data_IF_203359467792
#
_entry.id   IF_203359467792
#
_cell.length_a   1.000
_cell.length_b   1.000
_cell.length_c   1.000
_cell.angle_alpha   90.00
_cell.angle_beta   90.00
_cell.angle_gamma   90.00
#
_symmetry.space_group_name_H-M   'P 1'
#
loop_
_entity.id
_entity.type
_entity.pdbx_description
1 polymer ?
#
# COMPACT_ATOMS: atom_id res chain seq x y z
N UNK A 1 -9.52 -17.52 -3.26
CA UNK A 1 -8.96 -16.47 -2.52
C UNK A 1 -8.89 -15.05 -2.93
N UNK A 2 -9.32 -14.08 -1.68
CA UNK A 2 -9.07 -13.09 -2.16
C UNK A 2 -7.53 -12.75 -2.77
N UNK A 3 -7.69 -11.79 -3.74
CA UNK A 3 -6.48 -11.13 -4.27
C UNK A 3 -5.23 -10.66 -3.91
N UNK A 4 -4.00 -10.88 -3.15
CA UNK A 4 -3.14 -9.89 -2.33
C UNK A 4 -2.80 -8.80 -3.62
N UNK A 5 -2.58 -8.18 -3.10
CA UNK A 5 -1.99 -6.45 -3.96
C UNK A 5 -1.07 -6.89 -4.60
N UNK A 6 0.02 -7.37 -4.69
CA UNK A 6 1.18 -7.70 -5.16
C UNK A 6 0.96 -8.90 -6.08
N UNK A 7 -0.03 -9.48 -6.21
CA UNK A 7 -0.26 -10.41 -7.11
C UNK A 7 -0.25 -9.88 -8.74
N UNK A 8 -0.29 -8.63 -8.62
CA UNK A 8 -0.74 -7.73 -9.80
C UNK A 8 0.35 -6.52 -10.45
N UNK A 9 2.04 -7.34 -9.81
CA UNK A 9 2.48 -5.91 -10.55
C UNK A 9 2.86 -5.97 -11.48
N UNK A 10 2.70 -4.09 -12.09
CA UNK A 10 2.94 -3.72 -13.18
C UNK A 10 4.19 -3.32 -12.97
N UNK A 11 5.01 -3.28 -14.54
CA UNK A 11 6.27 -2.74 -14.08
C UNK A 11 6.57 -1.52 -15.36
N UNK A 12 7.65 -0.78 -15.21
CA UNK A 12 7.71 0.35 -16.48
C UNK A 12 9.44 0.02 -16.99
N UNK A 13 10.20 -0.31 -18.35
CA UNK A 13 10.96 -0.09 -18.93
C UNK A 13 11.06 1.03 -19.79
N UNK A 14 12.06 2.04 -19.38
CA UNK A 14 12.40 3.05 -20.18
C UNK A 14 13.55 2.84 -20.96
N UNK A 15 13.42 3.04 -22.14
CA UNK A 15 14.73 3.33 -23.05
C UNK A 15 14.93 4.72 -23.36
N UNK A 16 15.85 4.81 -23.82
CA UNK A 16 16.54 6.52 -24.51
C UNK A 16 15.36 7.11 -24.70
N UNK A 17 14.37 7.25 -25.55
CA UNK A 17 13.43 7.50 -26.16
C UNK A 17 12.21 6.48 -26.14
N UNK A 18 11.65 5.89 -25.65
CA UNK A 18 10.55 5.13 -25.64
C UNK A 18 10.71 4.22 -23.93
N UNK A 19 9.13 3.97 -23.70
CA UNK A 19 8.35 4.04 -22.63
C UNK A 19 7.75 2.51 -22.99
N UNK A 20 8.07 1.49 -21.84
CA UNK A 20 7.35 0.15 -22.01
C UNK A 20 6.88 0.27 -20.89
N UNK A 21 5.36 -0.72 -20.58
CA UNK A 21 4.49 -0.61 -19.80
C UNK A 21 4.57 -2.40 -19.55
N UNK A 22 4.66 -2.95 -18.09
CA UNK A 22 4.54 -4.30 -17.69
C UNK A 22 3.52 -4.09 -17.09
N UNK A 23 1.80 -4.95 -17.51
CA UNK A 23 0.77 -5.00 -16.48
C UNK A 23 0.35 -6.26 -16.96
N UNK A 24 -0.62 -7.22 -15.62
CA UNK A 24 -1.21 -8.59 -15.46
C UNK A 24 -2.09 -8.33 -17.62
N UNK A 25 -1.99 -9.15 -17.97
CA UNK A 25 -2.50 -9.68 -18.90
C UNK A 25 -3.87 -9.56 -18.97
N UNK A 26 -4.61 -8.68 -19.37
CA UNK A 26 -5.86 -8.51 -20.01
C UNK A 26 -6.93 -9.84 -20.06
N UNK A 27 -7.97 -9.80 -19.45
CA UNK A 27 -8.82 -11.38 -20.05
C UNK A 27 -9.28 -11.22 -21.69
N UNK A 28 -9.23 -9.38 -21.93
CA UNK A 28 -10.14 -9.78 -23.35
C UNK A 28 -8.44 -9.63 -24.37
N UNK A 29 -7.86 -9.23 -23.88
CA UNK A 29 -6.47 -9.40 -24.70
C UNK A 29 -5.70 -11.09 -24.59
N UNK A 30 -5.84 -11.61 -23.06
CA UNK A 30 -5.99 -12.89 -22.71
C UNK A 30 -6.66 -13.58 -24.34
N UNK A 31 -8.26 -13.53 -23.87
CA UNK A 31 -9.63 -14.07 -25.00
C UNK A 31 -9.17 -14.18 -26.42
N UNK A 32 -8.57 -12.53 -27.00
CA UNK A 32 -7.96 -12.06 -28.71
C UNK A 32 -6.97 -12.76 -28.59
N UNK A 33 -6.22 -12.70 -28.07
CA UNK A 33 -4.52 -13.86 -28.81
C UNK A 33 -5.08 -15.64 -28.22
N UNK A 34 -5.85 -15.94 -27.86
CA UNK A 34 -6.25 -17.39 -26.73
C UNK A 34 -5.59 -17.93 -26.35
N UNK A 35 -4.86 -17.35 -25.49
CA UNK A 35 -3.71 -17.55 -24.10
C UNK A 35 -4.67 -17.77 -23.33
N UNK A 36 -3.87 -19.05 -22.81
CA UNK A 36 -4.96 -19.75 -21.36
C UNK A 36 -3.28 -19.80 -20.27
N UNK A 37 -3.12 -19.09 -19.57
CA UNK A 37 -2.05 -19.90 -18.21
C UNK A 37 -2.18 -20.88 -17.63
N UNK A 38 -0.97 -21.81 -17.44
CA UNK A 38 -0.71 -22.85 -16.66
C UNK A 38 -1.34 -22.49 -15.49
N UNK A 39 -1.79 -23.16 -14.45
CA UNK A 39 -2.14 -23.33 -13.30
C UNK A 39 -1.03 -22.57 -12.46
N UNK A 40 -1.30 -21.71 -11.67
CA UNK A 40 -0.50 -20.68 -10.83
C UNK A 40 0.39 -19.97 -11.08
N UNK A 41 0.63 -19.22 -12.39
CA UNK A 41 1.44 -18.26 -13.64
C UNK A 41 0.57 -17.37 -13.85
N UNK A 42 0.97 -15.73 -13.85
CA UNK A 42 0.60 -14.87 -13.51
C UNK A 42 0.78 -14.27 -14.88
N UNK A 43 0.35 -14.43 -16.08
CA UNK A 43 0.93 -13.93 -17.44
C UNK A 43 1.25 -12.17 -17.65
N UNK A 44 1.85 -11.71 -17.97
CA UNK A 44 2.19 -10.20 -18.46
C UNK A 44 1.98 -9.89 -19.38
N UNK A 45 1.49 -8.72 -19.73
CA UNK A 45 1.57 -7.94 -21.42
C UNK A 45 2.37 -6.72 -21.13
N UNK A 46 3.52 -6.49 -22.15
CA UNK A 46 4.32 -5.55 -22.26
C UNK A 46 3.63 -5.08 -23.62
N UNK A 47 3.33 -3.35 -23.09
CA UNK A 47 3.22 -2.53 -24.57
C UNK A 47 3.95 -1.28 -24.04
N UNK A 48 3.67 -0.69 -25.26
CA UNK A 48 4.19 1.24 -25.01
C UNK A 48 3.14 1.96 -24.84
N UNK A 49 3.61 3.28 -24.44
CA UNK A 49 2.26 3.63 -23.73
C UNK A 49 1.75 4.34 -24.89
N UNK A 50 1.70 4.55 -25.86
CA UNK A 50 0.84 5.05 -26.99
C UNK A 50 -0.56 3.72 -26.81
N UNK A 51 -0.02 2.48 -26.45
CA UNK A 51 -0.80 1.36 -26.67
C UNK A 51 -1.99 1.17 -25.28
N UNK A 52 -1.73 2.04 -24.35
CA UNK A 52 -2.58 2.50 -23.29
C UNK A 52 -4.10 2.52 -23.25
N UNK A 53 -4.59 2.82 -24.07
CA UNK A 53 -6.04 2.99 -24.85
C UNK A 53 -6.65 1.63 -25.01
N UNK A 54 -5.73 0.98 -25.35
CA UNK A 54 -6.33 -0.38 -25.82
C UNK A 54 -5.73 -1.35 -25.07
N UNK A 55 -4.89 -1.07 -24.22
CA UNK A 55 -4.61 -2.56 -23.19
C UNK A 55 -5.82 -2.05 -22.03
N UNK A 56 -6.63 -1.06 -22.14
CA UNK A 56 -7.75 -0.58 -20.52
C UNK A 56 -9.00 -0.58 -21.21
N UNK A 57 -9.23 -0.48 -22.96
CA UNK A 57 -10.40 -0.42 -23.73
C UNK A 57 -11.59 -0.82 -23.28
N UNK A 58 -11.63 -2.06 -22.88
CA UNK A 58 -12.95 -2.61 -22.07
C UNK A 58 -12.95 -2.54 -20.50
N UNK A 59 -12.57 -1.55 -20.01
CA UNK A 59 -12.98 -1.31 -18.84
C UNK A 59 -13.82 0.28 -18.94
N UNK A 60 -13.80 0.69 -20.24
CA UNK A 60 -14.08 2.22 -20.62
C UNK A 60 -15.59 1.84 -21.40
N UNK A 61 -15.59 0.41 -21.64
CA UNK A 61 -17.24 -0.11 -22.74
C UNK A 61 -18.20 -0.08 -21.86
N UNK A 62 -18.16 -0.57 -20.66
CA UNK A 62 -19.61 -0.83 -20.31
C UNK A 62 -20.57 0.06 -19.46
N UNK A 63 -19.85 1.50 -19.57
CA UNK A 63 -20.40 2.34 -19.41
C UNK A 63 -21.49 3.38 -20.41
N UNK A 64 -21.40 2.94 -21.54
CA UNK A 64 -21.76 3.95 -22.43
C UNK A 64 -23.15 3.32 -23.36
N UNK A 65 -24.29 2.74 -22.37
CA UNK A 65 -25.00 1.85 -22.66
C UNK A 65 -26.64 2.93 -22.20
N UNK A 66 -25.94 3.75 -21.79
CA UNK A 66 -27.20 4.94 -20.92
C UNK A 66 -27.52 6.81 -21.31
N UNK A 67 -27.28 6.90 -22.69
CA UNK A 67 -27.28 8.23 -23.39
C UNK A 67 -27.38 8.71 -24.22
N UNK A 68 -28.91 8.52 -24.28
CA UNK A 68 -29.72 9.36 -25.85
C UNK A 68 -29.90 11.19 -25.57
N UNK A 69 -29.78 11.50 -26.31
CA UNK A 69 -29.51 13.16 -26.01
C UNK A 69 -31.26 13.40 -26.43
N UNK A 70 -32.12 13.82 -25.54
CA UNK A 70 -33.40 14.45 -25.52
C UNK A 70 -33.62 15.55 -23.94
N UNK A 71 -32.64 16.58 -23.99
CA UNK A 71 -32.98 17.54 -23.17
C UNK A 71 -31.86 18.47 -23.88
N UNK A 72 -31.97 19.21 -24.59
CA UNK A 72 -31.45 20.42 -24.72
C UNK A 72 -32.75 21.68 -24.93
N UNK A 73 -32.32 22.04 -23.88
CA UNK A 73 -32.37 23.95 -23.79
C UNK A 73 -32.39 23.99 -22.36
N UNK A 74 -31.96 24.62 -21.47
CA UNK A 74 -32.06 26.30 -21.11
C UNK A 74 -30.90 26.79 -20.82
N UNK A 75 -30.46 28.05 -20.72
CA UNK A 75 -29.56 29.25 -19.85
C UNK A 75 -27.97 28.89 -19.94
N UNK A 76 -27.59 29.42 -20.75
CA UNK A 76 -26.70 30.82 -20.81
C UNK A 76 -27.06 31.85 -19.91
N UNK A 77 -26.27 31.69 -19.08
CA UNK A 77 -25.46 33.22 -18.04
C UNK A 77 -24.42 32.98 -17.23
N UNK A 78 -23.22 33.44 -17.57
CA UNK A 78 -22.49 33.63 -16.70
C UNK A 78 -22.08 34.65 -16.11
N UNK A 79 -22.06 35.30 -14.57
CA UNK A 79 -20.81 36.22 -14.70
C UNK A 79 -19.97 35.73 -13.44
N UNK A 80 -18.61 36.44 -13.52
CA UNK A 80 -17.66 36.25 -12.79
C UNK A 80 -18.13 37.27 -11.77
N UNK A 81 -17.50 36.01 -10.67
CA UNK A 81 -17.22 37.09 -9.60
C UNK A 81 -16.75 36.13 -8.16
N UNK A 82 -15.56 36.83 -7.47
CA UNK A 82 -14.70 35.45 -6.54
C UNK A 82 -15.16 35.65 -5.30
N UNK A 83 -15.89 34.18 -4.91
CA UNK A 83 -16.22 33.72 -3.71
C UNK A 83 -15.62 32.16 -3.28
N UNK A 84 -15.55 31.95 -2.00
CA UNK A 84 -14.74 31.28 -1.05
C UNK A 84 -15.62 29.89 -1.57
N UNK A 85 -14.55 28.93 -1.53
CA UNK A 85 -15.04 27.20 -1.43
C UNK A 85 -16.24 26.55 -0.39
N UNK A 86 -17.11 27.01 -0.25
CA UNK A 86 -18.20 26.54 0.10
C UNK A 86 -17.89 24.88 0.90
N UNK A 87 -17.86 24.13 1.43
CA UNK A 87 -18.26 23.17 1.97
C UNK A 87 -19.04 22.11 0.98
N UNK A 88 -17.91 21.47 -0.22
CA UNK A 88 -18.65 20.51 -0.93
C UNK A 88 -19.79 18.84 -0.34
N UNK A 89 -20.38 19.03 -0.40
CA UNK A 89 -21.52 18.32 0.41
C UNK A 89 -21.34 17.14 -0.74
N UNK A 90 -20.62 15.71 0.20
CA UNK A 90 -20.65 14.47 -0.53
C UNK A 90 -21.87 14.04 -0.98
N UNK A 91 -21.49 13.57 -2.57
CA UNK A 91 -22.04 12.14 -3.32
C UNK A 91 -22.30 11.07 -2.71
N UNK A 92 -23.17 10.56 -2.75
CA UNK A 92 -23.47 9.20 -1.95
C UNK A 92 -22.74 8.20 -2.84
N UNK A 93 -21.48 7.91 -2.07
CA UNK A 93 -20.69 6.44 -2.83
C UNK A 93 -21.41 5.43 -3.24
N UNK A 94 -21.94 4.99 -5.18
CA UNK A 94 -22.55 4.07 -5.36
C UNK A 94 -21.07 3.02 -5.58
N UNK A 95 -21.42 1.94 -3.82
CA UNK A 95 -20.21 0.97 -4.56
C UNK A 95 -20.26 0.02 -5.56
N UNK A 96 -20.10 0.41 -6.28
CA UNK A 96 -20.06 -1.01 -7.57
C UNK A 96 -18.59 -1.39 -6.83
N UNK A 97 -18.50 -2.57 -5.80
CA UNK A 97 -17.12 -2.96 -5.09
C UNK A 97 -16.91 -4.21 -6.02
N UNK A 98 -15.71 -4.34 -6.99
CA UNK A 98 -14.84 -4.65 -7.35
C UNK A 98 -14.01 -5.11 -6.03
N UNK A 99 -13.98 -6.57 -6.07
CA UNK A 99 -13.61 -7.34 -4.45
C UNK A 99 -12.58 -6.31 -3.84
N UNK A 100 -12.32 -6.75 -2.24
CA UNK A 100 -11.48 -5.51 -1.53
C UNK A 100 -10.03 -6.11 -1.80
N UNK A 101 -9.16 -5.33 -1.66
CA UNK A 101 -7.61 -5.68 -2.22
C UNK A 101 -7.11 -5.74 -0.28
N UNK A 102 -6.29 -7.21 -0.48
CA UNK A 102 -5.42 -7.63 0.62
C UNK A 102 -4.35 -7.25 0.87
N UNK A 103 -3.36 -6.30 1.66
CA UNK A 103 -2.31 -6.16 2.16
C UNK A 103 -1.84 -7.06 3.25
N UNK A 104 -1.21 -8.49 2.96
CA UNK A 104 -0.22 -9.21 3.63
C UNK A 104 0.58 -8.89 4.43
N UNK A 105 0.53 -8.87 5.53
CA UNK A 105 1.55 -7.30 6.42
C UNK A 105 2.25 -8.18 7.27
N UNK A 106 3.59 -8.66 7.60
CA UNK A 106 4.52 -8.64 8.55
C UNK A 106 4.83 -7.98 9.49
N UNK A 107 4.55 -8.40 10.55
CA UNK A 107 4.74 -7.21 11.80
C UNK A 107 5.90 -7.91 12.56
N UNK A 108 7.27 -6.98 13.14
CA UNK A 108 8.46 -7.34 14.11
C UNK A 108 8.37 -6.58 15.01
N UNK A 109 8.36 -7.02 16.42
CA UNK A 109 8.27 -6.11 17.34
C UNK A 109 9.89 -6.77 18.04
N UNK A 110 10.73 -5.50 17.81
CA UNK A 110 12.44 -5.37 18.32
C UNK A 110 12.27 -5.42 19.74
N UNK A 111 13.45 -6.21 20.72
CA UNK A 111 13.64 -6.53 22.31
C UNK A 111 13.26 -5.13 22.62
N UNK A 112 13.26 -4.05 22.23
CA UNK A 112 12.96 -2.76 23.50
C UNK A 112 11.30 -2.47 23.24
N UNK A 113 10.89 -3.13 22.20
CA UNK A 113 8.82 -3.45 22.60
C UNK A 113 8.71 -4.32 23.22
N UNK A 114 9.43 -5.64 23.74
CA UNK A 114 9.04 -6.44 24.56
C UNK A 114 9.72 -6.05 25.58
N UNK A 115 10.60 -5.32 25.91
CA UNK A 115 11.40 -4.71 27.26
C UNK A 115 9.96 -3.78 28.15
N UNK A 116 9.59 -2.55 26.69
CA UNK A 116 8.90 -1.85 27.00
C UNK A 116 7.03 -2.02 27.19
N UNK A 117 6.81 -3.13 27.21
CA UNK A 117 5.10 -4.05 27.37
C UNK A 117 5.48 -5.19 27.87
N UNK A 118 5.93 -5.77 28.06
CA UNK A 118 6.41 -6.76 28.13
C UNK A 118 6.31 -8.05 27.71
N UNK A 119 6.75 -9.35 27.57
CA UNK A 119 6.62 -10.74 27.22
C UNK A 119 5.11 -11.06 26.86
N UNK A 120 4.28 -10.80 28.04
CA UNK A 120 2.85 -11.62 27.79
C UNK A 120 2.19 -10.56 27.14
N UNK A 121 2.05 -9.59 27.04
CA UNK A 121 1.16 -8.15 27.06
C UNK A 121 1.43 -7.63 25.33
N UNK A 122 2.87 -7.86 24.60
CA UNK A 122 3.05 -7.39 23.70
C UNK A 122 2.66 -7.46 22.40
N UNK A 123 2.01 -9.29 22.24
CA UNK A 123 1.27 -9.91 21.12
C UNK A 123 0.30 -9.51 21.41
N UNK A 124 -0.45 -9.08 22.44
CA UNK A 124 -2.07 -8.49 22.71
C UNK A 124 -2.09 -6.72 22.32
N UNK A 125 -0.60 -6.12 22.44
CA UNK A 125 -0.50 -4.76 22.26
C UNK A 125 -0.61 -4.54 20.71
N UNK A 126 0.17 -5.82 20.30
CA UNK A 126 0.56 -5.28 18.76
C UNK A 126 -0.25 -5.66 17.73
N UNK A 127 -1.46 -6.52 18.40
CA UNK A 127 -2.71 -6.92 17.91
C UNK A 127 -3.67 -5.91 17.41
N UNK A 128 -3.73 -5.02 18.59
CA UNK A 128 -4.42 -4.65 19.37
C UNK A 128 -4.15 -3.14 18.66
N UNK A 129 -2.97 -2.62 18.22
CA UNK A 129 -2.42 -1.49 17.33
C UNK A 129 -2.90 -2.01 15.62
N UNK A 130 -2.45 -3.44 15.49
CA UNK A 130 -2.97 -3.30 13.83
C UNK A 130 -4.22 -3.45 13.49
N UNK A 131 -5.46 -3.82 14.50
CA UNK A 131 -6.59 -4.10 14.28
C UNK A 131 -6.79 -2.40 13.94
N UNK A 132 -6.64 -1.74 14.91
CA UNK A 132 -6.91 -0.39 14.54
C UNK A 132 -6.36 0.62 13.31
N UNK A 133 -4.91 -0.06 12.90
CA UNK A 133 -4.66 0.25 11.50
C UNK A 133 -5.13 -0.39 10.34
N UNK A 134 -6.11 -1.58 10.29
CA UNK A 134 -6.94 -2.01 9.64
C UNK A 134 -8.08 -1.52 9.40
N UNK A 135 -8.62 -0.52 10.35
CA UNK A 135 -10.23 -0.04 10.63
C UNK A 135 -9.89 1.27 9.94
N UNK A 136 -8.19 1.48 9.60
CA UNK A 136 -8.45 3.23 9.19
C UNK A 136 -8.39 2.49 7.77
N UNK A 137 -7.75 1.46 7.45
CA UNK A 137 -7.20 1.53 5.94
C UNK A 137 -9.00 1.03 5.26
N UNK A 138 -10.08 0.63 6.02
CA UNK A 138 -11.60 0.49 5.44
C UNK A 138 -12.37 1.43 5.83
N UNK A 139 -11.60 2.62 6.36
CA UNK A 139 -12.82 3.92 6.27
C UNK A 139 -13.14 4.09 4.42
N UNK A 140 -14.27 4.55 4.34
CA UNK A 140 -14.88 4.40 3.37
C UNK A 140 -14.29 6.14 2.33
N UNK A 141 -13.81 6.87 3.23
CA UNK A 141 -13.07 8.14 2.52
C UNK A 141 -11.93 7.62 1.63
N UNK A 142 -11.39 6.39 2.19
CA UNK A 142 -10.14 6.34 1.15
C UNK A 142 -10.67 5.51 -0.35
N UNK A 143 -11.91 5.25 -0.30
CA UNK A 143 -12.66 4.88 -2.02
C UNK A 143 -12.29 3.97 -2.53
N UNK A 144 -11.41 2.52 -1.69
CA UNK A 144 -11.04 1.61 -2.13
C UNK A 144 -11.05 0.66 -0.95
N UNK A 145 -11.90 -0.36 -1.09
CA UNK A 145 -11.54 -1.32 0.40
C UNK A 145 -10.41 -2.47 0.64
N UNK A 146 -9.53 -1.79 1.14
CA UNK A 146 -8.17 -2.44 1.56
C UNK A 146 -8.85 -2.87 3.13
N UNK A 147 -7.66 -4.37 3.05
CA UNK A 147 -7.98 -4.83 4.47
C UNK A 147 -6.06 -5.62 4.78
N UNK A 148 -5.57 -4.26 5.69
CA UNK A 148 -4.54 -4.72 5.90
C UNK A 148 -5.42 -6.16 6.76
N UNK A 149 -4.03 -7.01 6.89
CA UNK A 149 -3.91 -8.85 7.08
C UNK A 149 -2.87 -9.43 8.10
N UNK A 150 -2.56 -9.39 9.22
CA UNK A 150 -1.55 -9.54 9.46
C UNK A 150 -1.40 -10.78 9.66
N UNK A 151 -0.13 -12.03 8.10
CA UNK A 151 0.02 -12.78 7.99
C UNK A 151 1.58 -13.61 8.85
N UNK A 152 2.43 -12.41 9.83
CA UNK A 152 3.29 -13.05 10.40
C UNK A 152 3.43 -12.09 11.68
N UNK A 153 3.41 -12.81 12.55
CA UNK A 153 4.24 -12.04 14.05
C UNK A 153 5.13 -12.52 14.36
N UNK A 154 6.41 -11.30 14.24
CA UNK A 154 7.85 -11.84 15.07
C UNK A 154 8.10 -11.46 16.21
N UNK A 155 8.68 -11.26 17.10
CA UNK A 155 8.78 -10.89 18.35
C UNK A 155 10.52 -11.77 18.70
N UNK A 156 11.01 -10.30 18.33
CA UNK A 156 13.03 -10.13 18.55
C UNK A 156 13.07 -9.96 19.81
N UNK A 157 13.30 -11.59 20.91
CA UNK A 157 14.09 -11.74 22.29
C UNK A 157 15.89 -10.88 21.86
N UNK A 158 16.57 -10.81 20.87
CA UNK A 158 17.33 -10.39 20.76
C UNK A 158 17.42 -9.74 19.63
N UNK A 159 18.65 -9.40 18.94
CA UNK A 159 18.97 -8.87 17.74
C UNK A 159 19.25 -9.76 16.69
N UNK A 160 18.55 -10.24 15.81
CA UNK A 160 19.31 -11.27 14.77
C UNK A 160 20.99 -10.53 13.87
N UNK A 161 21.58 -11.89 13.55
CA UNK A 161 22.10 -11.20 12.31
C UNK A 161 22.30 -10.67 11.46
N UNK A 162 22.54 -9.75 11.10
CA UNK A 162 22.14 -8.44 9.58
C UNK A 162 20.97 -7.79 10.07
N UNK A 163 20.41 -7.59 11.21
CA UNK A 163 19.44 -6.66 11.13
C UNK A 163 19.97 -5.78 12.48
N UNK A 164 20.41 -4.31 11.99
CA UNK A 164 20.65 -3.58 12.99
C UNK A 164 19.91 -2.50 13.14
N UNK A 165 19.14 -2.01 14.36
CA UNK A 165 18.12 -1.27 14.55
C UNK A 165 18.80 -0.05 15.62
N UNK A 166 18.79 1.45 15.22
CA UNK A 166 19.65 2.20 15.93
C UNK A 166 18.61 3.37 15.63
N UNK A 167 18.84 4.56 16.66
CA UNK A 167 18.34 5.71 16.51
C UNK A 167 18.38 6.20 14.73
N UNK A 168 19.41 6.11 13.96
CA UNK A 168 19.02 6.94 12.39
C UNK A 168 17.88 5.80 12.00
N UNK A 169 16.70 6.56 11.75
CA UNK A 169 15.54 5.90 10.86
C UNK A 169 16.13 5.17 9.95
N UNK A 170 16.50 5.99 8.72
CA UNK A 170 16.86 5.41 7.48
C UNK A 170 18.58 3.83 7.34
N UNK A 171 19.05 4.16 8.22
CA UNK A 171 20.23 3.23 8.76
C UNK A 171 19.16 2.04 8.96
N UNK A 172 18.67 2.28 9.99
CA UNK A 172 17.58 1.01 10.61
C UNK A 172 16.29 0.23 9.79
N UNK A 173 15.72 1.11 8.83
CA UNK A 173 15.14 0.76 7.76
C UNK A 173 15.66 0.11 6.71
N UNK A 174 16.95 0.46 6.48
CA UNK A 174 17.69 0.00 5.15
C UNK A 174 18.23 -1.44 5.80
N UNK A 175 18.44 -1.37 6.83
CA UNK A 175 19.21 -2.97 7.83
C UNK A 175 17.86 -3.74 7.67
N UNK A 176 16.29 -3.41 7.83
CA UNK A 176 15.18 -3.99 8.19
C UNK A 176 14.81 -4.41 6.76
N UNK A 177 14.69 -3.91 5.79
CA UNK A 177 14.62 -4.38 4.69
C UNK A 177 15.31 -5.20 3.68
N UNK A 178 16.40 -4.89 4.11
CA UNK A 178 17.24 -5.76 3.43
C UNK A 178 17.38 -7.37 4.37
N UNK A 179 16.86 -7.08 5.52
CA UNK A 179 16.96 -8.89 6.46
C UNK A 179 15.71 -9.29 6.03
N UNK A 180 14.83 -8.45 6.40
CA UNK A 180 13.14 -9.18 5.78
C UNK A 180 12.96 -9.81 4.97
N UNK A 181 13.88 -9.36 3.29
CA UNK A 181 14.02 -10.09 2.50
C UNK A 181 13.98 -11.30 2.45
N UNK A 182 14.99 -11.57 3.37
CA UNK A 182 16.00 -12.91 3.25
C UNK A 182 15.58 -13.93 3.85
N UNK A 183 14.22 -13.62 4.64
CA UNK A 183 12.61 -14.61 5.90
C UNK A 183 12.28 -15.37 4.23
N UNK A 184 12.68 -16.72 4.41
CA UNK A 184 12.52 -17.60 3.82
C UNK A 184 11.09 -17.92 3.54
N UNK A 185 9.65 -18.28 3.03
CA UNK A 185 9.17 -19.32 3.56
C UNK A 185 7.56 -18.31 4.01
N UNK A 186 8.22 -16.86 4.94
CA UNK A 186 6.82 -16.19 4.79
C UNK A 186 6.86 -15.27 4.19
N UNK A 187 6.17 -15.43 3.02
CA UNK A 187 5.55 -14.28 1.82
C UNK A 187 4.08 -13.14 2.65
N UNK A 188 4.63 -12.04 2.11
CA UNK A 188 3.94 -10.92 2.43
C UNK A 188 4.31 -9.66 1.62
N UNK A 189 3.21 -8.60 1.70
CA UNK A 189 3.16 -8.10 0.41
C UNK A 189 3.95 -6.76 1.02
N UNK A 190 3.84 -6.40 2.91
CA UNK A 190 4.18 -6.09 3.46
C UNK A 190 5.00 -5.49 4.92
N UNK A 191 6.50 -5.43 5.09
CA UNK A 191 7.04 -5.37 6.43
C UNK A 191 6.81 -4.25 7.53
N UNK A 192 6.38 -4.31 8.79
CA UNK A 192 6.55 -3.49 9.68
C UNK A 192 7.38 -3.56 10.74
N UNK A 193 8.19 -2.88 10.89
CA UNK A 193 8.97 -3.06 12.30
C UNK A 193 8.73 -2.23 13.46
N UNK A 194 8.25 -2.34 14.42
CA UNK A 194 7.74 -1.71 15.87
C UNK A 194 9.10 -1.58 16.66
N UNK A 195 9.69 -0.40 17.16
CA UNK A 195 10.75 -0.38 18.22
C UNK A 195 9.84 0.64 19.13
N UNK A 196 10.61 0.29 20.00
CA UNK A 196 10.25 1.06 21.49
C UNK A 196 11.84 1.91 21.12
N UNK A 197 12.53 2.17 20.10
CA UNK A 197 13.50 3.26 20.08
C UNK A 197 13.33 4.52 19.47
N UNK A 198 13.47 6.12 20.84
CA UNK A 198 13.62 6.68 19.54
C UNK A 198 14.33 7.12 18.42
N UNK A 199 12.99 7.22 17.53
CA UNK A 199 14.01 7.08 16.32
C UNK A 199 14.02 8.80 15.63
N UNK A 200 15.19 9.14 14.88
CA UNK A 200 15.61 10.18 14.50
C UNK A 200 15.66 10.46 13.06
N UNK A 201 15.21 11.24 12.56
CA UNK A 201 15.73 11.72 10.65
C UNK A 201 16.71 11.49 10.49
N UNK A 202 17.67 12.58 11.10
CA UNK A 202 18.96 13.20 10.82
C UNK A 202 20.35 13.33 11.39
N UNK A 203 19.85 13.63 12.89
CA UNK A 203 20.64 13.81 13.59
C UNK A 203 20.23 13.20 15.16
N UNK A 204 21.24 13.15 16.59
CA UNK A 204 20.91 13.04 17.75
C UNK A 204 19.94 13.33 18.85
N UNK A 205 19.51 14.50 18.14
CA UNK A 205 17.96 15.18 18.64
C UNK A 205 17.83 16.28 18.42
N UNK A 206 16.87 17.03 18.58
CA UNK A 206 15.21 16.35 18.73
C UNK A 206 14.86 15.93 18.00
N UNK A 207 14.70 14.18 18.35
CA UNK A 207 13.55 13.29 17.86
C UNK A 207 12.43 13.22 17.21
N UNK A 208 11.91 14.17 16.47
CA UNK A 208 10.36 14.51 16.08
C UNK A 208 9.90 13.03 15.07
N UNK A 209 10.86 12.33 14.69
CA UNK A 209 10.47 11.15 13.70
C UNK A 209 9.84 10.26 14.40
N UNK A 210 8.30 9.69 14.11
CA UNK A 210 7.75 8.57 14.33
C UNK A 210 8.23 7.01 13.81
N UNK A 211 7.72 7.58 12.32
CA UNK A 211 7.87 6.82 11.50
C UNK A 211 8.84 7.11 10.09
N UNK A 212 9.21 6.08 9.38
CA UNK A 212 10.36 5.92 8.22
C UNK A 212 9.61 5.16 7.26
N UNK A 213 9.54 5.51 6.18
CA UNK A 213 9.03 4.67 4.42
C UNK A 213 9.93 5.06 3.50
N UNK A 214 10.39 4.27 2.77
CA UNK A 214 10.33 4.51 1.26
C UNK A 214 9.22 4.66 0.42
N UNK A 215 9.39 5.84 -0.18
CA UNK A 215 8.05 6.48 -0.97
C UNK A 215 8.01 5.21 -2.17
N UNK A 216 7.00 5.08 -2.54
CA UNK A 216 6.24 3.91 -3.30
C UNK A 216 6.85 2.71 -3.51
N UNK A 217 7.21 2.05 -2.70
CA UNK A 217 7.81 0.58 -2.13
C UNK A 217 6.64 -0.75 -2.45
N UNK A 218 5.22 -0.16 -2.59
CA UNK A 218 4.43 -1.63 -2.03
C UNK A 218 4.96 -2.55 -3.04
N UNK A 219 5.12 -3.74 -2.77
CA UNK A 219 5.33 -5.01 -3.74
C UNK A 219 6.76 -4.97 -3.92
N UNK A 220 7.51 -4.19 -3.82
CA UNK A 220 8.92 -4.31 -3.70
C UNK A 220 9.68 -5.33 -2.55
N UNK A 221 10.68 -6.52 -3.16
CA UNK A 221 10.71 -7.11 -1.68
C UNK A 221 12.05 -6.22 -0.76
N UNK A 222 12.37 -5.68 -1.42
CA UNK A 222 13.52 -4.30 -0.51
C UNK A 222 13.00 -3.49 -0.22
N UNK A 223 11.94 -2.89 -0.46
CA UNK A 223 11.38 -1.64 -0.36
C UNK A 223 10.34 -1.38 0.35
N UNK A 224 9.06 -2.63 0.42
CA UNK A 224 7.71 -2.98 1.43
C UNK A 224 8.16 -3.01 2.58
N UNK A 225 8.57 -1.94 3.33
CA UNK A 225 8.81 -1.88 4.89
C UNK A 225 8.95 -0.89 4.90
N UNK A 226 8.72 -0.47 6.43
CA UNK A 226 8.40 0.67 7.41
C UNK A 226 9.24 0.20 8.76
N UNK A 227 9.67 1.40 9.05
CA UNK A 227 10.18 1.72 10.59
C UNK A 227 9.54 2.40 11.26
N UNK A 228 8.71 1.97 12.80
CA UNK A 228 7.93 2.83 13.60
C UNK A 228 8.01 3.00 15.12
N UNK A 229 8.13 4.27 15.61
CA UNK A 229 8.36 4.34 16.51
C UNK A 229 7.33 4.20 17.70
N UNK A 230 7.02 3.52 18.79
CA UNK A 230 6.03 2.77 19.38
C UNK A 230 5.81 4.12 20.28
N UNK A 231 4.54 4.87 20.29
CA UNK A 231 4.32 5.79 21.27
C UNK A 231 2.81 5.63 21.67
N UNK A 232 2.54 4.28 22.10
CA UNK A 232 1.06 3.91 22.38
C UNK A 232 0.15 3.67 21.42
N UNK A 233 -1.22 4.21 21.68
CA UNK A 233 -2.22 3.93 20.81
C UNK A 233 -2.28 4.44 19.23
N UNK A 234 -1.12 5.68 19.59
CA UNK A 234 -1.15 6.54 18.55
C UNK A 234 -0.52 5.86 17.61
N UNK A 235 0.13 4.95 17.59
CA UNK A 235 1.20 4.10 16.39
C UNK A 235 0.00 3.50 15.44
N UNK A 236 -1.33 3.29 16.21
CA UNK A 236 -1.81 3.32 14.40
C UNK A 236 -1.94 3.89 12.95
N UNK A 237 -1.67 5.29 13.96
CA UNK A 237 -2.18 6.47 12.82
C UNK A 237 -0.71 6.53 12.27
N UNK A 238 0.55 6.27 12.63
CA UNK A 238 1.70 6.77 12.59
C UNK A 238 2.08 5.36 11.26
N UNK A 239 1.94 3.82 11.81
CA UNK A 239 1.67 2.89 11.03
C UNK A 239 1.19 3.47 9.41
N UNK A 240 -0.18 3.91 9.41
CA UNK A 240 -0.98 4.11 8.47
C UNK A 240 -0.86 5.29 7.50
N UNK A 241 0.06 6.01 8.43
CA UNK A 241 0.54 7.00 7.31
C UNK A 241 1.97 6.72 7.03
N UNK A 242 2.75 5.77 7.14
CA UNK A 242 3.94 5.25 6.48
C UNK A 242 3.64 4.26 5.56
N UNK A 243 2.63 3.34 5.95
CA UNK A 243 2.36 2.31 4.94
C UNK A 243 1.29 3.27 3.56
N UNK A 244 0.66 4.05 3.72
CA UNK A 244 -0.32 5.01 2.55
C UNK A 244 0.72 6.05 1.97
N UNK A 245 2.51 6.41 2.43
CA UNK A 245 3.15 6.53 1.45
C UNK A 245 3.66 5.32 -0.11
N UNK A 246 3.51 4.12 0.18
CA UNK A 246 3.54 2.86 -0.59
C UNK A 246 2.81 2.62 -1.61
#
# INVERSE_FOLDING_TARGET
MPRGICALQSGLIRMSDEEYFIAPLPQHLAAEHNYSSPSGHHPHVVYKRSAEHKVHAREAAETTLLWTPQAMYDRLVMPDEFELPGRAKRSPITSNKVGGLNVETLVVADRKMLEKHGRENVTTYVLTVMNMVSSLFKDGTIGTDINIVVVSLLLLEQDPLGLSINHHADQSLNSFCQWQSGLIGKRHDHAVLLTGLDICSWKNEPCDTLGFAPISGMCSKYRSCTINEDTGLGLAFTIAHESGHK
#
